data_IF_600271113071
#
_entry.id   IF_600271113071
#
_cell.length_a   1.000
_cell.length_b   1.000
_cell.length_c   1.000
_cell.angle_alpha   90.00
_cell.angle_beta   90.00
_cell.angle_gamma   90.00
#
_symmetry.space_group_name_H-M   'P 1'
#
loop_
_entity.id
_entity.type
_entity.pdbx_description
1 polymer ?
#
# COMPACT_ATOMS: atom_id res chain seq x y z
N UNK A 1 20.50 14.87 2.11
CA UNK A 1 19.43 16.03 1.55
C UNK A 1 19.62 17.18 2.43
N UNK A 2 20.55 17.11 3.08
CA UNK A 2 21.00 18.99 3.75
C UNK A 2 22.18 19.49 3.08
N UNK A 3 21.70 20.54 2.06
CA UNK A 3 22.52 20.34 1.06
C UNK A 3 22.87 22.21 1.16
N UNK A 4 23.33 22.87 2.48
CA UNK A 4 23.18 24.35 2.20
C UNK A 4 24.98 24.85 1.44
N UNK A 5 25.63 23.53 1.53
CA UNK A 5 27.15 24.16 1.29
C UNK A 5 27.32 23.56 -0.06
N UNK A 6 26.35 22.42 -0.80
CA UNK A 6 26.45 21.75 -2.36
C UNK A 6 26.42 23.06 -3.10
N UNK A 7 27.30 22.82 -4.31
CA UNK A 7 27.37 23.78 -5.36
C UNK A 7 26.31 23.86 -5.90
N UNK A 8 25.59 24.79 -6.95
CA UNK A 8 24.11 24.86 -7.60
C UNK A 8 24.42 23.24 -8.17
N UNK A 9 25.01 23.02 -8.76
CA UNK A 9 25.26 21.76 -9.72
C UNK A 9 25.27 20.42 -9.47
N UNK A 10 25.30 20.27 -7.52
CA UNK A 10 25.24 19.62 -6.71
C UNK A 10 24.20 19.00 -6.06
N UNK A 11 23.32 20.02 -6.17
CA UNK A 11 21.78 19.92 -5.02
C UNK A 11 20.45 19.26 -5.44
N UNK A 12 20.01 18.25 -5.08
CA UNK A 12 19.38 17.97 -5.31
C UNK A 12 18.22 18.96 -5.12
N UNK A 13 17.21 18.92 -6.54
CA UNK A 13 15.54 19.56 -6.19
C UNK A 13 14.73 19.03 -5.79
N UNK A 14 14.68 17.79 -6.36
CA UNK A 14 13.50 16.70 -5.86
C UNK A 14 13.78 15.61 -5.52
N UNK A 15 13.04 15.07 -4.03
CA UNK A 15 13.54 13.22 -3.84
C UNK A 15 11.99 12.62 -3.59
N UNK A 16 12.13 11.65 -3.36
CA UNK A 16 11.14 10.58 -3.44
C UNK A 16 11.51 9.64 -1.91
N UNK A 17 10.45 9.50 -0.99
CA UNK A 17 10.24 8.82 0.15
C UNK A 17 9.27 7.74 -0.03
N UNK A 18 9.30 6.47 0.71
CA UNK A 18 8.40 5.59 0.70
C UNK A 18 7.38 6.24 2.00
N UNK A 19 5.96 5.66 2.18
CA UNK A 19 5.07 5.81 3.15
C UNK A 19 5.79 5.61 4.64
N UNK A 20 6.31 4.08 4.91
CA UNK A 20 7.03 3.67 5.69
C UNK A 20 7.98 4.67 6.67
N UNK A 21 8.64 5.02 5.65
CA UNK A 21 10.01 6.45 6.31
C UNK A 21 9.31 7.87 5.67
N UNK A 22 8.45 8.05 5.38
CA UNK A 22 8.20 9.78 4.98
C UNK A 22 8.22 10.29 5.80
N UNK A 23 7.72 9.85 7.39
CA UNK A 23 8.20 11.13 8.44
C UNK A 23 9.50 11.36 8.72
N UNK A 24 10.55 10.20 8.41
CA UNK A 24 11.82 11.08 8.55
C UNK A 24 12.35 12.34 8.02
N UNK A 25 11.80 12.52 6.43
CA UNK A 25 11.52 13.69 5.90
C UNK A 25 10.80 14.52 5.99
N UNK A 26 9.91 14.69 6.11
CA UNK A 26 8.56 15.19 6.95
C UNK A 26 9.01 15.79 8.35
N UNK A 27 9.54 15.89 9.11
CA UNK A 27 9.65 16.19 10.34
C UNK A 27 10.67 17.63 9.93
N UNK A 28 10.06 18.53 11.02
CA UNK A 28 10.43 19.76 10.89
C UNK A 28 11.73 20.30 11.15
N UNK A 29 12.17 19.29 12.21
CA UNK A 29 13.44 19.10 12.44
C UNK A 29 14.40 18.83 11.72
N UNK A 30 14.25 17.98 10.82
CA UNK A 30 15.13 16.83 9.71
C UNK A 30 15.75 18.13 8.84
N UNK A 31 14.71 19.50 8.64
CA UNK A 31 14.79 20.49 7.60
C UNK A 31 15.15 19.54 6.18
N UNK A 32 14.70 18.89 5.44
CA UNK A 32 14.99 18.51 4.28
C UNK A 32 13.77 18.61 3.22
N UNK A 33 12.36 18.16 3.57
CA UNK A 33 11.96 18.29 2.97
C UNK A 33 11.07 19.73 3.38
N UNK A 34 11.04 20.72 1.93
CA UNK A 34 10.24 22.17 1.79
C UNK A 34 9.08 22.44 2.09
N UNK A 35 8.16 22.85 3.05
CA UNK A 35 6.67 23.07 3.21
C UNK A 35 6.21 23.96 1.31
N UNK A 36 5.15 22.47 1.28
CA UNK A 36 4.41 22.88 0.03
C UNK A 36 4.26 24.19 -0.30
N UNK A 37 3.51 25.14 0.77
CA UNK A 37 3.37 26.62 0.66
C UNK A 37 4.57 27.58 0.27
N UNK A 38 5.55 27.50 0.67
CA UNK A 38 6.83 28.16 0.71
C UNK A 38 7.21 27.58 -1.20
N UNK A 39 7.14 26.63 -1.68
CA UNK A 39 7.20 26.15 -2.82
C UNK A 39 6.21 26.69 -3.62
N UNK A 40 5.08 27.92 -3.01
CA UNK A 40 3.61 28.37 -3.72
C UNK A 40 2.76 27.29 -4.27
N UNK A 41 2.69 26.01 -3.72
CA UNK A 41 1.59 24.89 -3.25
C UNK A 41 0.64 25.50 -2.72
N UNK A 42 -0.40 25.96 -2.95
CA UNK A 42 -1.94 25.79 -1.80
C UNK A 42 -2.23 24.43 -1.28
N UNK A 43 -1.97 23.53 -0.72
CA UNK A 43 -2.71 22.64 -0.60
C UNK A 43 -4.24 22.51 -0.53
N UNK A 44 -4.66 23.28 -0.03
CA UNK A 44 -6.35 23.16 0.30
C UNK A 44 -6.78 23.76 -1.14
N UNK A 45 -6.24 24.18 -2.20
CA UNK A 45 -6.36 24.62 -3.45
C UNK A 45 -5.74 23.90 -4.60
N UNK A 46 -4.64 23.33 -4.94
CA UNK A 46 -4.25 22.53 -5.78
C UNK A 46 -4.08 21.37 -5.52
N UNK A 47 -4.05 20.60 -4.39
CA UNK A 47 -4.54 19.31 -4.46
C UNK A 47 -5.82 19.00 -3.56
N UNK A 48 -6.69 19.60 -3.80
CA UNK A 48 -8.13 19.45 -2.95
C UNK A 48 -8.75 18.01 -3.56
N UNK A 49 -8.56 17.63 -4.45
CA UNK A 49 -8.56 16.41 -5.29
C UNK A 49 -8.45 15.32 -4.41
N UNK A 50 -6.74 15.79 -3.85
CA UNK A 50 -6.61 13.90 -3.03
C UNK A 50 -7.37 13.99 -2.25
N UNK A 51 -7.38 12.40 -1.92
CA UNK A 51 -7.47 11.91 -0.35
C UNK A 51 -7.10 12.37 0.80
N UNK A 52 -7.49 12.73 1.76
CA UNK A 52 -7.00 13.53 2.71
C UNK A 52 -5.93 13.09 3.53
N UNK A 53 -5.69 11.28 3.63
CA UNK A 53 -4.74 11.03 4.31
C UNK A 53 -3.90 10.83 4.13
N UNK A 54 -3.60 10.64 2.54
CA UNK A 54 -2.39 11.18 2.34
C UNK A 54 -1.47 12.35 2.10
N UNK A 55 -2.41 13.73 2.36
CA UNK A 55 -2.24 14.70 2.31
C UNK A 55 -1.58 14.90 4.02
N UNK A 56 -2.44 14.06 5.12
CA UNK A 56 -1.76 13.62 6.50
C UNK A 56 -0.75 13.06 6.36
N UNK A 57 -0.06 12.30 6.29
CA UNK A 57 0.84 11.18 6.00
C UNK A 57 2.05 12.17 5.23
N UNK A 58 1.66 13.34 4.51
CA UNK A 58 2.92 14.06 4.27
C UNK A 58 3.04 15.49 4.83
N UNK A 59 2.54 15.17 6.14
CA UNK A 59 3.01 16.59 7.06
C UNK A 59 3.57 16.44 8.03
N UNK A 60 4.18 17.28 8.45
CA UNK A 60 4.63 17.42 9.65
C UNK A 60 3.84 17.49 11.07
N UNK A 61 4.39 17.28 12.07
CA UNK A 61 3.70 17.48 13.62
C UNK A 61 3.04 18.31 14.05
N UNK A 62 3.32 19.49 13.33
CA UNK A 62 2.40 20.92 13.15
C UNK A 62 1.22 21.13 11.82
N UNK A 63 1.11 19.74 11.42
CA UNK A 63 -0.02 19.80 10.08
C UNK A 63 0.63 20.27 8.82
N UNK A 64 1.57 20.82 8.67
CA UNK A 64 2.38 21.30 7.45
C UNK A 64 2.63 20.56 6.58
N UNK A 65 2.07 20.37 4.98
CA UNK A 65 2.46 19.24 4.56
C UNK A 65 3.58 19.66 3.42
N UNK A 66 4.37 18.53 3.63
CA UNK A 66 5.77 18.89 3.09
C UNK A 66 5.85 18.02 1.79
N UNK A 67 5.04 17.31 1.44
CA UNK A 67 5.23 16.02 0.01
C UNK A 67 4.24 15.70 -0.55
N UNK A 68 3.89 15.70 -1.33
CA UNK A 68 2.67 15.17 -2.45
C UNK A 68 2.90 13.89 -2.54
N UNK A 69 1.62 12.99 -3.31
CA UNK A 69 1.87 11.65 -4.08
C UNK A 69 0.99 11.47 -4.89
N UNK A 70 1.19 10.73 -5.96
CA UNK A 70 0.57 10.11 -7.28
C UNK A 70 -0.26 8.76 -6.91
N UNK A 71 -0.50 8.30 -5.81
CA UNK A 71 -0.40 7.22 -5.24
C UNK A 71 -1.46 6.89 -3.72
N UNK A 72 -2.69 6.21 -3.92
CA UNK A 72 -3.90 5.66 -2.63
C UNK A 72 -3.21 4.33 -2.35
N UNK A 73 -2.59 3.53 -2.75
CA UNK A 73 -2.15 2.21 -2.67
C UNK A 73 -3.36 1.61 -1.32
N UNK A 74 -4.41 1.63 -1.53
CA UNK A 74 -5.44 0.82 -1.04
C UNK A 74 -5.14 -0.39 -1.25
N UNK A 75 -5.45 -1.39 -0.06
CA UNK A 75 -5.42 -2.71 -0.12
C UNK A 75 -6.95 -3.41 -0.42
N UNK A 76 -5.86 -4.79 -1.35
CA UNK A 76 -7.35 -5.50 -1.71
C UNK A 76 -7.17 -7.03 -1.12
N UNK A 77 -7.90 -7.68 -1.22
CA UNK A 77 -7.65 -9.01 -1.65
C UNK A 77 -7.78 -9.76 -2.98
N UNK A 78 -6.55 -10.67 -3.59
CA UNK A 78 -6.40 -10.68 -5.03
C UNK A 78 -6.29 -12.49 -4.67
N UNK A 79 -7.39 -13.17 -5.58
CA UNK A 79 -7.67 -14.35 -4.77
C UNK A 79 -7.41 -15.32 -6.63
N UNK A 80 -7.40 -16.27 -6.32
CA UNK A 80 -7.64 -17.81 -7.22
C UNK A 80 -8.89 -17.81 -7.99
N UNK A 81 -9.29 -17.54 -9.01
CA UNK A 81 -10.38 -18.07 -9.61
C UNK A 81 -10.49 -19.53 -9.86
N UNK A 82 -9.49 -20.47 -10.00
CA UNK A 82 -9.48 -21.76 -10.24
C UNK A 82 -10.06 -22.48 -8.46
N UNK A 83 -9.25 -21.77 -7.66
CA UNK A 83 -9.40 -22.28 -6.32
C UNK A 83 -10.72 -22.09 -5.54
N UNK A 84 -11.48 -21.00 -6.11
CA UNK A 84 -12.60 -20.14 -5.30
C UNK A 84 -13.78 -21.11 -6.11
N UNK A 85 -13.72 -21.42 -7.87
CA UNK A 85 -14.70 -22.28 -8.23
C UNK A 85 -14.85 -23.62 -8.00
N UNK A 86 -13.18 -24.14 -7.16
CA UNK A 86 -13.26 -25.69 -6.97
C UNK A 86 -13.95 -25.72 -5.29
N UNK A 87 -13.51 -24.66 -4.36
CA UNK A 87 -13.85 -25.04 -2.69
C UNK A 87 -15.30 -24.27 -3.01
N UNK A 88 -15.46 -23.22 -3.80
CA UNK A 88 -17.21 -22.54 -3.30
C UNK A 88 -18.13 -22.77 -4.31
N UNK A 89 -17.47 -23.22 -5.53
CA UNK A 89 -18.57 -22.94 -6.90
C UNK A 89 -19.06 -22.29 -7.34
N UNK A 90 -18.60 -21.10 -7.48
CA UNK A 90 -18.35 -19.66 -7.78
C UNK A 90 -17.03 -18.90 -7.83
N UNK A 91 -16.48 -18.29 -8.61
CA UNK A 91 -15.67 -17.17 -8.62
C UNK A 91 -16.22 -15.42 -9.06
N UNK A 92 -16.96 -15.66 -8.75
CA UNK A 92 -17.80 -14.13 -8.86
C UNK A 92 -17.06 -13.34 -7.43
N UNK A 93 -16.75 -12.31 -8.02
CA UNK A 93 -15.98 -11.26 -7.00
C UNK A 93 -17.10 -10.68 -5.67
N UNK A 94 -18.23 -10.91 -6.02
CA UNK A 94 -19.34 -10.54 -5.07
C UNK A 94 -19.29 -11.85 -4.04
N UNK A 95 -19.60 -12.25 -4.61
CA UNK A 95 -19.59 -13.82 -3.75
C UNK A 95 -18.76 -14.48 -2.83
N UNK A 96 -17.24 -14.08 -3.76
CA UNK A 96 -16.11 -14.35 -2.94
C UNK A 96 -15.80 -13.46 -1.89
N UNK A 97 -16.43 -12.28 -2.01
CA UNK A 97 -16.45 -11.06 -1.28
C UNK A 97 -16.81 -11.56 0.28
N UNK A 98 -17.92 -11.85 0.39
CA UNK A 98 -18.93 -12.35 1.23
C UNK A 98 -18.48 -13.53 2.47
N UNK A 99 -17.60 -14.56 1.36
CA UNK A 99 -16.83 -15.48 2.25
C UNK A 99 -15.41 -14.85 2.84
N UNK A 100 -15.44 -13.36 2.81
CA UNK A 100 -14.40 -13.13 3.31
C UNK A 100 -14.05 -11.48 3.98
N UNK A 101 -15.28 -11.52 4.33
CA UNK A 101 -16.07 -9.62 4.50
C UNK A 101 -15.35 -9.31 5.79
N UNK A 102 -14.96 -10.36 6.61
CA UNK A 102 -14.36 -10.32 8.05
C UNK A 102 -13.87 -11.33 8.42
N UNK A 103 -12.89 -11.36 9.64
CA UNK A 103 -12.22 -12.48 10.53
C UNK A 103 -12.81 -13.83 10.69
N UNK A 104 -14.15 -13.18 11.05
CA UNK A 104 -14.82 -15.04 11.35
C UNK A 104 -15.49 -15.50 10.31
N UNK A 105 -15.45 -15.17 8.51
CA UNK A 105 -16.04 -15.67 7.94
C UNK A 105 -14.62 -15.73 6.66
N UNK A 106 -13.62 -15.51 7.88
CA UNK A 106 -12.39 -15.61 6.54
C UNK A 106 -11.91 -17.04 7.58
N UNK A 107 -11.85 -17.00 8.44
CA UNK A 107 -11.69 -18.11 9.24
C UNK A 107 -12.12 -19.68 8.71
N UNK A 108 -13.72 -19.28 8.62
CA UNK A 108 -14.26 -20.63 8.42
C UNK A 108 -14.44 -20.82 6.88
N UNK A 109 -14.14 -19.89 6.00
CA UNK A 109 -13.11 -19.70 4.91
C UNK A 109 -11.82 -20.50 4.39
N UNK A 110 -11.30 -20.43 5.19
CA UNK A 110 -9.96 -21.01 5.61
C UNK A 110 -10.17 -22.50 5.84
N UNK A 111 -10.94 -23.07 6.77
CA UNK A 111 -11.01 -24.32 6.83
C UNK A 111 -11.75 -25.25 5.88
N UNK A 112 -12.39 -24.02 5.11
CA UNK A 112 -13.17 -25.06 3.73
C UNK A 112 -11.94 -25.35 2.73
N UNK A 113 -11.03 -24.24 2.25
CA UNK A 113 -9.75 -24.58 1.34
C UNK A 113 -8.96 -25.24 2.24
N UNK A 114 -8.35 -25.70 3.52
CA UNK A 114 -7.63 -26.40 3.92
C UNK A 114 -8.48 -27.81 3.55
N UNK A 115 -9.57 -28.04 3.26
CA UNK A 115 -9.91 -29.60 3.39
C UNK A 115 -10.03 -30.07 1.95
N UNK A 116 -9.92 -28.95 1.34
CA UNK A 116 -9.88 -29.28 -0.52
C UNK A 116 -7.76 -29.31 -0.67
N UNK A 117 -6.75 -29.06 0.42
CA UNK A 117 -5.79 -28.98 -0.12
C UNK A 117 -5.16 -27.66 0.04
N UNK A 118 -6.06 -26.32 0.12
CA UNK A 118 -5.02 -25.04 -0.11
C UNK A 118 -4.93 -24.45 0.69
N UNK A 119 -3.75 -23.73 0.88
CA UNK A 119 -3.72 -22.68 2.06
C UNK A 119 -4.48 -21.05 1.58
N UNK A 120 -4.77 -20.45 2.88
CA UNK A 120 -5.46 -19.01 2.67
C UNK A 120 -4.51 -17.66 1.82
N UNK A 121 -3.54 -18.05 2.27
CA UNK A 121 -2.56 -17.05 2.14
C UNK A 121 -1.01 -17.65 1.99
N UNK A 122 -0.15 -17.54 1.26
CA UNK A 122 1.06 -17.58 1.37
C UNK A 122 1.98 -17.74 2.81
N UNK A 123 2.11 -16.69 3.46
CA UNK A 123 2.34 -16.66 4.66
C UNK A 123 2.04 -15.52 5.67
N UNK A 124 2.66 -16.19 7.05
CA UNK A 124 1.75 -14.57 8.23
C UNK A 124 2.04 -13.45 7.48
N UNK A 125 3.62 -13.38 7.59
CA UNK A 125 3.78 -11.75 6.64
C UNK A 125 2.72 -11.14 6.13
N UNK A 126 1.56 -11.78 5.08
CA UNK A 126 0.39 -11.24 4.08
C UNK A 126 -0.67 -10.52 4.84
N UNK A 127 -0.57 -11.35 6.36
CA UNK A 127 -1.85 -9.85 7.41
C UNK A 127 -0.96 -9.20 7.89
N UNK A 128 0.25 -8.69 8.04
CA UNK A 128 0.69 -7.60 8.83
C UNK A 128 0.03 -6.30 8.34
N UNK A 129 -0.35 -5.96 7.35
CA UNK A 129 -0.78 -4.69 6.52
C UNK A 129 -1.99 -4.65 7.68
N UNK A 130 -3.08 -5.33 8.14
CA UNK A 130 -4.43 -5.50 8.48
C UNK A 130 -4.14 -4.83 9.87
N UNK A 131 -3.47 -5.74 10.55
CA UNK A 131 -3.02 -5.32 12.16
C UNK A 131 -1.98 -3.71 12.25
N UNK A 132 -1.24 -4.21 11.09
CA UNK A 132 -0.31 -2.37 11.31
C UNK A 132 -0.87 -1.46 11.19
N UNK A 133 -2.08 -1.28 10.49
CA UNK A 133 -2.41 0.22 9.69
C UNK A 133 -4.06 0.47 10.92
N UNK A 134 -3.82 -1.04 11.75
CA UNK A 134 -5.18 -0.72 12.91
C UNK A 134 -4.41 -0.03 14.31
N UNK A 135 -2.81 0.01 14.38
CA UNK A 135 -2.60 -0.02 15.95
C UNK A 135 -2.93 1.69 15.91
N UNK A 136 -3.10 2.37 17.55
CA UNK A 136 -3.39 3.38 17.80
C UNK A 136 -2.41 4.23 18.35
N UNK A 137 -1.67 4.23 18.56
CA UNK A 137 -0.34 4.47 18.97
C UNK A 137 0.83 4.08 18.13
N UNK A 138 1.89 5.31 18.07
CA UNK A 138 3.32 4.76 18.10
C UNK A 138 3.99 4.07 18.33
N UNK A 139 4.81 3.03 17.94
CA UNK A 139 6.16 2.01 18.64
C UNK A 139 6.71 3.15 19.73
N UNK A 140 7.08 4.87 19.23
CA UNK A 140 8.20 5.60 20.00
C UNK A 140 7.47 6.66 19.88
N UNK A 141 6.56 7.34 21.27
CA UNK A 141 6.24 8.39 20.94
C UNK A 141 7.18 9.47 21.02
N UNK A 142 6.82 10.85 20.17
CA UNK A 142 8.07 12.02 20.15
C UNK A 142 8.49 12.17 21.55
N UNK A 143 10.19 12.21 21.71
CA UNK A 143 10.83 12.59 22.91
C UNK A 143 11.03 11.40 23.72
N UNK A 144 10.05 10.26 23.65
CA UNK A 144 10.23 8.92 24.59
C UNK A 144 11.51 8.40 24.08
N UNK A 145 11.65 7.37 24.69
CA UNK A 145 12.89 6.03 24.29
C UNK A 145 12.64 5.03 24.40
N UNK A 146 11.21 4.56 25.49
CA UNK A 146 10.63 3.37 25.48
C UNK A 146 9.80 3.06 23.86
N UNK A 147 10.03 1.89 23.81
CA UNK A 147 9.15 1.31 22.66
C UNK A 147 7.67 0.76 23.54
N UNK A 148 7.03 0.62 22.62
CA UNK A 148 5.35 0.14 23.05
C UNK A 148 4.94 -0.50 21.79
N UNK A 149 4.75 -1.90 22.40
CA UNK A 149 3.84 -2.72 21.61
C UNK A 149 2.27 -2.85 21.59
N UNK A 150 1.99 -1.95 20.76
CA UNK A 150 0.14 -2.42 20.41
C UNK A 150 -0.67 -3.84 20.46
N UNK A 151 -1.59 -3.66 20.96
CA UNK A 151 -2.41 -4.59 21.23
C UNK A 151 -2.29 -5.35 20.06
N UNK A 152 -2.81 -4.63 18.65
CA UNK A 152 -3.01 -5.09 17.25
C UNK A 152 -1.49 -6.10 16.90
N UNK A 153 -0.63 -5.71 17.59
CA UNK A 153 0.63 -6.24 16.70
C UNK A 153 0.67 -7.54 17.54
N UNK A 154 0.03 -7.81 18.74
CA UNK A 154 0.14 -8.76 19.69
C UNK A 154 -0.95 -10.22 18.71
N UNK A 155 -2.01 -9.37 18.78
CA UNK A 155 -2.93 -10.05 17.94
C UNK A 155 -3.10 -10.16 16.63
N UNK A 156 -2.06 -9.86 15.84
CA UNK A 156 -1.06 -10.34 14.86
C UNK A 156 -0.55 -11.64 14.92
N UNK A 157 0.59 -11.30 15.68
CA UNK A 157 1.20 -12.65 16.30
C UNK A 157 0.71 -14.01 16.38
N UNK A 158 -0.69 -13.73 17.53
CA UNK A 158 -1.44 -14.70 18.17
C UNK A 158 -1.98 -15.72 16.88
N UNK A 159 -2.96 -14.25 16.49
CA UNK A 159 -3.55 -15.06 15.11
C UNK A 159 -2.62 -15.87 14.11
N UNK A 160 -1.46 -15.44 13.59
CA UNK A 160 -0.86 -15.78 12.88
C UNK A 160 -0.18 -17.30 13.13
N UNK A 161 0.59 -17.32 14.82
CA UNK A 161 0.52 -18.49 15.41
C UNK A 161 -0.65 -19.81 15.10
N UNK A 162 -1.72 -19.08 14.91
CA UNK A 162 -2.96 -20.02 15.38
C UNK A 162 -3.41 -20.65 13.89
N UNK A 163 -3.18 -20.01 13.03
CA UNK A 163 -2.96 -20.23 11.65
C UNK A 163 -2.34 -21.00 11.01
N UNK A 164 -0.74 -20.87 11.38
CA UNK A 164 0.12 -21.52 11.05
C UNK A 164 -0.01 -23.24 11.55
N UNK A 165 -0.27 -23.09 12.56
CA UNK A 165 -0.93 -24.66 13.35
C UNK A 165 -1.78 -24.77 12.79
N UNK A 166 -2.90 -24.72 12.83
CA UNK A 166 -4.32 -25.03 11.89
C UNK A 166 -3.94 -25.17 10.50
N UNK A 167 -2.69 -25.27 9.86
CA UNK A 167 -2.18 -25.57 8.19
C UNK A 167 -3.11 -24.26 8.17
N UNK A 168 -3.33 -23.30 7.92
CA UNK A 168 -4.35 -22.41 7.08
C UNK A 168 -3.25 -21.75 5.82
N UNK A 169 -1.99 -21.47 6.23
CA UNK A 169 -0.65 -20.82 5.74
C UNK A 169 0.21 -22.02 5.98
N UNK A 170 1.02 -21.53 4.10
CA UNK A 170 2.14 -22.42 3.89
C UNK A 170 3.40 -22.24 5.01
N UNK A 171 3.32 -23.46 5.03
CA UNK A 171 4.49 -23.79 6.06
C UNK A 171 6.00 -22.86 5.83
N UNK A 172 6.31 -23.25 4.53
CA UNK A 172 7.67 -23.71 3.92
C UNK A 172 7.91 -21.61 3.43
N UNK A 173 6.68 -20.92 3.48
CA UNK A 173 7.15 -19.60 3.00
C UNK A 173 7.28 -18.76 4.12
N UNK A 174 8.57 -18.10 4.75
CA UNK A 174 9.19 -17.56 5.62
C UNK A 174 8.99 -15.97 5.91
N UNK A 175 7.80 -15.72 5.00
CA UNK A 175 7.44 -14.16 4.87
C UNK A 175 7.44 -13.54 3.10
N UNK A 176 7.31 -12.29 2.75
CA UNK A 176 7.54 -11.55 2.01
C UNK A 176 8.63 -11.43 1.11
N UNK A 177 8.55 -10.86 0.12
CA UNK A 177 9.69 -10.37 -0.89
C UNK A 177 10.96 -11.54 -1.13
N UNK A 178 10.56 -13.00 -1.27
CA UNK A 178 11.79 -13.79 -1.15
C UNK A 178 11.14 -14.66 -2.77
N UNK A 179 11.81 -15.63 -3.10
CA UNK A 179 11.80 -16.28 -4.11
C UNK A 179 10.53 -17.52 -3.76
N UNK A 180 10.35 -17.64 -2.78
CA UNK A 180 9.47 -18.86 -1.52
C UNK A 180 7.98 -18.48 -2.22
N UNK A 181 7.94 -16.72 -1.82
CA UNK A 181 7.01 -16.05 -1.68
C UNK A 181 6.73 -15.81 -2.91
N UNK A 182 7.06 -15.20 -3.96
CA UNK A 182 7.47 -15.23 -5.32
C UNK A 182 6.48 -16.58 -6.26
N UNK A 183 7.24 -17.69 -5.92
CA UNK A 183 6.69 -18.62 -6.27
C UNK A 183 5.08 -19.25 -5.72
N UNK A 184 4.83 -19.10 -4.62
CA UNK A 184 3.29 -19.02 -4.32
C UNK A 184 2.73 -18.01 -5.45
N UNK A 185 2.54 -17.11 -5.71
CA UNK A 185 1.80 -16.76 -6.93
C UNK A 185 1.87 -17.57 -8.25
N UNK A 186 2.87 -18.48 -8.04
CA UNK A 186 2.75 -19.44 -9.52
C UNK A 186 1.71 -20.51 -9.60
N UNK A 187 1.03 -20.61 -11.18
CA UNK A 187 -0.44 -21.09 -11.20
C UNK A 187 0.25 -22.96 -11.01
N UNK A 188 1.19 -23.10 -10.12
CA UNK A 188 1.76 -24.68 -9.64
C UNK A 188 1.12 -24.82 -8.19
N UNK A 189 0.89 -23.29 -7.59
CA UNK A 189 0.79 -23.14 -6.38
C UNK A 189 -0.95 -23.62 -5.49
N UNK A 190 -0.93 -23.98 -4.52
CA UNK A 190 -2.14 -24.13 -3.88
C UNK A 190 -2.56 -22.75 -2.88
N UNK A 191 -1.76 -21.88 -3.15
CA UNK A 191 -2.05 -20.77 -2.49
C UNK A 191 -3.34 -19.60 -2.67
N UNK A 192 -4.55 -19.99 -2.20
CA UNK A 192 -5.07 -19.45 -2.21
C UNK A 192 -5.88 -17.68 -3.22
N UNK A 193 -5.14 -16.88 -1.81
CA UNK A 193 -5.42 -15.49 -1.64
C UNK A 193 -3.88 -14.89 -1.31
N UNK A 194 -3.61 -13.54 -2.06
CA UNK A 194 -2.92 -12.57 -1.73
C UNK A 194 -3.40 -11.44 -1.24
N UNK A 195 -2.56 -10.67 0.34
CA UNK A 195 -3.33 -9.10 0.28
C UNK A 195 -2.07 -8.37 -0.30
N UNK A 196 -2.79 -7.79 -1.12
CA UNK A 196 -1.81 -6.84 -2.39
C UNK A 196 -2.65 -5.11 -2.68
N UNK A 197 -1.52 -4.19 -2.46
CA UNK A 197 -2.00 -3.05 -2.95
C UNK A 197 -2.85 -3.18 -4.48
N UNK A 198 -3.22 -1.92 -4.80
CA UNK A 198 -3.58 -1.94 -6.14
C UNK A 198 -2.08 -2.10 -7.14
N UNK A 199 -0.73 -1.38 -6.78
CA UNK A 199 -0.05 -1.41 -7.44
C UNK A 199 0.82 -2.96 -7.73
N UNK A 200 0.42 -3.95 -6.05
CA UNK A 200 1.18 -4.75 -6.25
C UNK A 200 0.66 -5.65 -7.31
N UNK A 201 -0.56 -5.69 -8.30
CA UNK A 201 -0.96 -6.65 -9.48
C UNK A 201 -0.02 -6.54 -10.07
N UNK A 202 0.36 -5.22 -10.72
CA UNK A 202 1.19 -5.18 -11.96
C UNK A 202 2.61 -5.48 -11.38
N UNK A 203 3.19 -4.63 -10.09
CA UNK A 203 4.48 -4.36 -10.10
C UNK A 203 4.86 -6.29 -9.15
N UNK A 204 4.03 -7.03 -8.60
CA UNK A 204 4.45 -8.09 -7.75
C UNK A 204 3.46 -9.33 -8.59
N UNK A 205 2.33 -9.23 -8.77
CA UNK A 205 1.35 -10.57 -9.18
C UNK A 205 1.39 -10.88 -10.34
N UNK A 206 1.26 -9.84 -11.14
CA UNK A 206 1.80 -10.36 -12.80
C UNK A 206 3.26 -10.73 -13.08
N UNK A 207 4.17 -10.67 -12.82
CA UNK A 207 5.69 -10.57 -12.91
C UNK A 207 5.79 -11.95 -12.29
N UNK A 208 5.04 -12.69 -11.71
CA UNK A 208 5.48 -13.91 -10.81
C UNK A 208 4.54 -15.00 -11.76
N UNK A 209 3.37 -14.49 -12.25
CA UNK A 209 2.41 -15.67 -12.67
C UNK A 209 2.57 -16.30 -14.20
N UNK A 210 2.31 -17.49 -13.70
CA UNK A 210 2.95 -18.34 -15.31
C UNK A 210 1.72 -19.08 -15.99
N UNK A 211 0.63 -18.52 -15.60
CA UNK A 211 -0.27 -18.94 -15.91
C UNK A 211 -1.36 -18.52 -17.05
N UNK A 212 -2.41 -18.67 -17.47
CA UNK A 212 -3.52 -18.21 -18.48
C UNK A 212 -3.93 -16.28 -17.49
N UNK A 213 -4.04 -15.67 -18.65
CA UNK A 213 -4.88 -14.36 -18.34
C UNK A 213 -5.79 -14.11 -17.73
N UNK A 214 -6.54 -13.61 -16.80
CA UNK A 214 -7.90 -14.02 -15.75
C UNK A 214 -8.06 -14.77 -14.78
N UNK A 215 -7.49 -15.57 -14.11
CA UNK A 215 -7.00 -16.65 -13.49
C UNK A 215 -6.93 -15.66 -11.93
N UNK A 216 -6.80 -14.48 -11.36
CA UNK A 216 -7.20 -13.79 -10.87
C UNK A 216 -7.93 -12.74 -10.65
N UNK A 217 -9.15 -12.59 -9.55
CA UNK A 217 -9.39 -11.78 -9.23
C UNK A 217 -9.76 -10.84 -8.00
N UNK A 218 -10.19 -9.55 -7.57
CA UNK A 218 -10.24 -8.95 -6.84
C UNK A 218 -11.53 -9.01 -6.02
N UNK A 219 -11.29 -8.55 -4.32
CA UNK A 219 -12.28 -8.13 -3.68
C UNK A 219 -12.07 -7.46 -2.75
N UNK A 220 -12.73 -6.86 -1.38
CA UNK A 220 -12.43 -5.95 -0.11
C UNK A 220 -11.82 -7.19 0.61
N UNK A 221 -10.63 -7.08 1.23
CA UNK A 221 -10.47 -7.67 2.32
C UNK A 221 -11.20 -7.90 3.72
N UNK A 222 -10.88 -8.84 4.57
CA UNK A 222 -11.89 -8.61 5.97
C UNK A 222 -11.56 -7.28 6.93
N UNK A 223 -10.27 -6.37 6.35
CA UNK A 223 -10.33 -5.35 7.51
C UNK A 223 -9.47 -4.25 5.79
N UNK A 224 -10.28 -2.99 6.34
CA UNK A 224 -9.52 -2.07 5.47
C UNK A 224 -7.89 -1.62 5.54
N UNK A 225 -7.05 -1.61 5.06
CA UNK A 225 -5.87 -1.30 4.89
C UNK A 225 -4.94 -0.65 3.91
N UNK A 226 -3.53 0.27 3.90
CA UNK A 226 -3.14 0.68 2.89
C UNK A 226 -1.58 -0.05 2.80
N UNK A 227 -1.33 0.04 2.05
CA UNK A 227 0.37 -0.77 2.03
C UNK A 227 0.85 0.31 1.16
N UNK A 228 2.08 0.87 1.02
CA UNK A 228 2.93 1.65 0.24
C UNK A 228 2.58 3.12 0.36
N UNK A 229 3.50 3.31 -1.05
CA UNK A 229 2.83 4.88 -1.58
C UNK A 229 4.40 5.82 -1.76
N UNK A 230 4.22 6.26 -2.64
CA UNK A 230 5.77 7.30 -2.90
C UNK A 230 5.31 8.63 -3.14
N UNK A 231 5.93 9.38 -2.10
CA UNK A 231 6.04 10.67 -1.86
C UNK A 231 7.09 11.28 -2.73
N UNK A 232 6.67 12.36 -2.87
CA UNK A 232 7.61 13.36 -3.96
C UNK A 232 7.61 14.71 -3.07
N UNK A 233 8.93 14.96 -2.80
CA UNK A 233 9.52 16.00 -1.70
C UNK A 233 9.84 17.47 -2.64
N UNK A 234 9.99 18.89 -2.55
CA UNK A 234 11.00 19.75 -2.71
C UNK A 234 12.32 19.21 -1.90
N UNK A 235 13.19 19.41 -2.11
CA UNK A 235 14.49 19.76 -1.51
C UNK A 235 14.48 20.88 -0.99
N UNK A 236 14.91 20.63 0.71
CA UNK A 236 15.36 22.60 1.35
C UNK A 236 16.51 22.82 0.42
N UNK A 237 16.63 24.11 0.32
CA UNK A 237 17.82 24.66 -0.35
C UNK A 237 17.78 24.38 -1.98
N UNK A 238 16.98 23.97 -2.81
CA UNK A 238 17.06 23.74 -4.29
C UNK A 238 16.93 25.20 -4.97
N UNK A 239 17.83 25.59 -6.22
CA UNK A 239 18.19 26.34 -6.65
C UNK A 239 16.97 26.57 -7.84
N UNK A 240 16.00 25.56 -7.98
CA UNK A 240 14.91 24.81 -9.37
C UNK A 240 13.65 25.27 -8.53
N UNK A 241 13.28 26.25 -7.76
CA UNK A 241 11.81 26.09 -6.54
C UNK A 241 10.00 25.92 -7.95
N UNK A 242 10.51 26.76 -8.84
CA UNK A 242 9.39 26.59 -9.91
C UNK A 242 9.08 25.63 -10.82
N UNK A 243 10.74 24.47 -10.64
CA UNK A 243 10.64 23.61 -11.73
C UNK A 243 10.28 22.90 -10.75
N UNK A 244 10.73 22.16 -9.87
CA UNK A 244 10.32 21.90 -8.60
C UNK A 244 8.94 21.63 -8.59
N UNK A 245 8.21 22.62 -8.11
CA UNK A 245 6.54 22.76 -8.51
C UNK A 245 5.84 22.30 -9.54
N UNK A 246 6.25 22.60 -10.54
CA UNK A 246 5.75 22.20 -11.77
C UNK A 246 5.52 21.00 -11.85
N UNK A 247 7.02 20.29 -11.64
CA UNK A 247 6.92 18.65 -11.63
C UNK A 247 6.49 17.84 -10.66
N UNK A 248 5.81 18.46 -9.56
CA UNK A 248 5.11 17.88 -8.23
C UNK A 248 3.73 18.52 -8.51
N UNK A 249 3.16 19.58 -9.18
CA UNK A 249 1.67 19.77 -9.70
C UNK A 249 1.12 18.32 -11.10
N UNK A 250 2.69 18.38 -11.62
CA UNK A 250 2.18 17.73 -12.74
C UNK A 250 2.08 16.22 -12.59
N UNK A 251 3.07 15.44 -11.63
CA UNK A 251 3.24 14.51 -11.35
C UNK A 251 1.60 13.91 -10.07
N UNK A 252 0.99 14.87 -9.58
CA UNK A 252 0.24 14.39 -8.19
C UNK A 252 -1.30 15.01 -8.13
N UNK A 253 -1.14 16.29 -8.83
CA UNK A 253 -2.59 17.06 -8.58
C UNK A 253 -3.12 17.12 -10.56
N UNK A 254 -2.30 16.85 -11.55
CA UNK A 254 -2.54 16.66 -12.87
C UNK A 254 -3.66 15.46 -12.54
N UNK A 255 -4.75 15.70 -13.16
CA UNK A 255 -5.80 14.67 -12.91
C UNK A 255 -5.67 13.47 -14.69
N UNK A 256 -5.35 14.14 -15.36
CA UNK A 256 -5.13 13.40 -16.99
C UNK A 256 -3.99 12.72 -16.69
N UNK A 257 -3.19 12.99 -16.47
CA UNK A 257 -1.63 12.43 -15.84
C UNK A 257 -2.09 11.47 -15.00
N UNK A 258 -2.78 11.62 -14.06
CA UNK A 258 -2.99 10.41 -12.73
C UNK A 258 -3.93 9.23 -13.31
N UNK A 259 -4.92 9.67 -14.39
CA UNK A 259 -6.00 8.95 -14.99
C UNK A 259 -5.15 7.79 -16.12
N UNK A 260 -4.21 8.21 -16.71
CA UNK A 260 -3.07 7.77 -17.33
C UNK A 260 -2.06 6.76 -16.57
N UNK A 261 -1.68 6.66 -15.67
CA UNK A 261 -0.68 5.96 -14.69
C UNK A 261 -1.91 5.28 -14.32
N UNK A 262 -3.48 5.57 -13.78
CA UNK A 262 -4.07 4.33 -13.52
C UNK A 262 -4.31 3.18 -14.68
N UNK A 263 -4.34 3.64 -15.92
CA UNK A 263 -5.12 2.73 -17.44
C UNK A 263 -3.38 1.97 -17.42
N UNK A 264 -2.74 2.73 -17.53
CA UNK A 264 -1.06 1.85 -17.96
C UNK A 264 -0.75 1.15 -16.79
N UNK A 265 -0.74 1.34 -15.52
CA UNK A 265 -0.16 0.39 -14.38
C UNK A 265 -1.28 0.06 -13.47
N UNK A 266 -2.61 -0.09 -13.55
CA UNK A 266 -3.70 -0.50 -13.20
C UNK A 266 -3.54 -0.53 -11.45
N UNK A 267 -2.92 1.15 -11.41
CA UNK A 267 -2.74 1.71 -10.02
C UNK A 267 -3.87 2.08 -9.52
N UNK A 268 -4.26 2.62 -8.34
CA UNK A 268 -5.37 3.37 -7.52
C UNK A 268 -4.90 4.91 -7.40
N UNK A 269 -4.75 6.08 -8.11
CA UNK A 269 -4.31 7.00 -8.67
C UNK A 269 -4.98 8.21 -7.69
N UNK A 270 -4.21 9.28 -6.89
CA UNK A 270 -4.56 9.71 -6.13
C UNK A 270 -5.66 11.37 -6.67
N UNK A 271 -6.39 11.01 -6.94
CA UNK A 271 -7.76 11.95 -7.27
C UNK A 271 -8.51 11.25 -7.48
N UNK A 272 -9.72 11.84 -6.41
CA UNK A 272 -10.98 11.69 -6.25
C UNK A 272 -11.94 11.65 -7.18
N UNK A 273 -11.83 12.91 -8.41
CA UNK A 273 -13.02 12.57 -9.67
C UNK A 273 -12.02 11.79 -10.92
N UNK A 274 -11.10 11.65 -10.46
CA UNK A 274 -10.50 10.91 -11.55
C UNK A 274 -10.92 9.34 -11.74
N UNK A 275 -10.83 9.01 -10.01
CA UNK A 275 -10.77 7.30 -9.65
C UNK A 275 -12.49 7.30 -9.95
N UNK A 276 -13.31 8.16 -9.30
CA UNK A 276 -14.58 8.26 -9.82
C UNK A 276 -15.03 8.08 -11.45
N UNK A 277 -14.57 8.77 -12.30
CA UNK A 277 -14.16 8.72 -13.59
C UNK A 277 -14.15 7.37 -14.09
N UNK A 278 -12.98 6.82 -13.93
CA UNK A 278 -12.06 5.32 -14.09
C UNK A 278 -12.71 3.96 -13.64
N UNK A 279 -14.31 4.27 -12.54
CA UNK A 279 -14.70 3.52 -12.15
C UNK A 279 -16.09 3.32 -12.99
N UNK A 280 -16.07 4.50 -14.35
CA UNK A 280 -17.47 4.26 -14.95
C UNK A 280 -17.07 3.60 -16.45
N UNK A 281 -15.64 3.73 -17.05
CA UNK A 281 -14.84 3.12 -17.91
C UNK A 281 -15.12 1.83 -17.69
#
# INVERSE_FOLDING_TARGET
LKQADASADDKIDIFLSETDYVFKYTDKDADVAMPLKDLGIDPDKDLADQYDFTRTTASDSDGVQRGSTWQCCPGLLVYRRDIAQDVFGTDDPAAVGEKVKDWDTLKATAEELKAKGYYTFASYADTFRLYGNSISESWVQPGDTTVKVDPQIMNWIDNSKEWLDAGYLNPTVKGQWNDDWNKAMSSQSNVFAFLLPAWGIDFVLNPNWDGDAGAWAVTNPPQEYNWGGSYIHAATGTDNPEHAKDIILAMTADKDNLLKISKDYSDFTNTKSGMQEAATD
#
